data_IF_999884609457
#
_entry.id   IF_999884609457
#
_cell.length_a   1.000
_cell.length_b   1.000
_cell.length_c   1.000
_cell.angle_alpha   90.00
_cell.angle_beta   90.00
_cell.angle_gamma   90.00
#
_symmetry.space_group_name_H-M   'P 1'
#
loop_
_entity.id
_entity.type
_entity.pdbx_description
1 polymer ?
#
# COMPACT_ATOMS: atom_id res chain seq x y z
N UNK A 1 -46.72 -14.83 15.21
CA UNK A 1 -45.34 -15.43 13.68
C UNK A 1 -43.68 -15.40 14.93
N UNK A 2 -43.90 -17.13 15.15
CA UNK A 2 -42.64 -17.08 15.98
C UNK A 2 -41.33 -17.02 14.99
N UNK A 3 -40.78 -16.12 15.04
CA UNK A 3 -39.02 -16.44 14.05
C UNK A 3 -38.45 -17.40 14.89
N UNK A 4 -38.34 -18.45 13.77
CA UNK A 4 -37.22 -19.73 14.11
C UNK A 4 -36.17 -19.64 14.50
N UNK A 5 -35.40 -19.89 15.63
CA UNK A 5 -34.52 -20.05 16.03
C UNK A 5 -33.05 -19.90 15.76
N UNK A 6 -33.42 -20.93 14.58
CA UNK A 6 -32.03 -21.47 13.56
C UNK A 6 -31.90 -20.27 12.46
N UNK A 7 -33.55 -19.31 12.12
CA UNK A 7 -33.32 -18.35 11.22
C UNK A 7 -32.38 -17.13 11.88
N UNK A 8 -32.55 -17.07 13.31
CA UNK A 8 -31.65 -15.68 13.56
C UNK A 8 -29.91 -16.15 13.61
N UNK A 9 -30.27 -17.56 14.48
CA UNK A 9 -28.74 -18.37 14.33
C UNK A 9 -28.46 -17.99 12.63
N UNK A 10 -28.60 -18.37 11.63
CA UNK A 10 -28.63 -18.11 10.59
C UNK A 10 -28.18 -16.70 10.13
N UNK A 11 -28.93 -15.99 10.65
CA UNK A 11 -28.89 -14.48 10.04
C UNK A 11 -27.16 -13.70 10.61
N UNK A 12 -27.50 -14.26 11.68
CA UNK A 12 -26.29 -13.77 12.75
C UNK A 12 -24.63 -14.04 12.04
N UNK A 13 -24.54 -15.19 11.36
CA UNK A 13 -23.76 -15.88 10.82
C UNK A 13 -23.13 -15.02 9.08
N UNK A 14 -24.30 -14.50 8.73
CA UNK A 14 -24.30 -13.86 7.82
C UNK A 14 -23.87 -12.46 7.60
N UNK A 15 -24.22 -11.98 9.11
CA UNK A 15 -23.68 -10.64 9.80
C UNK A 15 -22.41 -10.47 9.82
N UNK A 16 -21.69 -11.41 10.09
CA UNK A 16 -20.49 -12.11 10.94
C UNK A 16 -19.58 -12.02 9.64
N UNK A 17 -19.92 -12.66 8.49
CA UNK A 17 -19.41 -12.79 7.62
C UNK A 17 -19.37 -11.36 6.46
N UNK A 18 -20.33 -10.91 6.23
CA UNK A 18 -20.54 -9.37 5.70
C UNK A 18 -19.21 -8.96 6.37
N UNK A 19 -19.15 -8.77 7.93
CA UNK A 19 -18.20 -7.50 8.70
C UNK A 19 -16.42 -7.85 8.17
N UNK A 20 -17.02 -9.34 8.26
CA UNK A 20 -15.46 -9.77 7.65
C UNK A 20 -14.78 -9.83 6.89
N UNK A 21 -15.37 -9.13 5.68
CA UNK A 21 -15.60 -9.38 4.60
C UNK A 21 -15.03 -7.68 4.14
N UNK A 22 -15.97 -7.17 4.81
CA UNK A 22 -15.88 -5.59 5.11
C UNK A 22 -14.37 -5.16 5.58
N UNK A 23 -13.84 -5.16 6.98
CA UNK A 23 -12.87 -5.74 7.37
C UNK A 23 -11.64 -6.30 6.58
N UNK A 24 -11.36 -6.87 5.65
CA UNK A 24 -10.26 -7.30 5.19
C UNK A 24 -10.77 -6.13 4.07
N UNK A 25 -10.96 -6.35 3.15
CA UNK A 25 -11.56 -5.46 1.82
C UNK A 25 -10.95 -4.03 2.68
N UNK A 26 -10.97 -2.96 4.10
CA UNK A 26 -10.24 -2.12 4.03
C UNK A 26 -9.05 -2.53 4.40
N UNK A 27 -8.62 -3.63 5.11
CA UNK A 27 -7.07 -3.83 5.37
C UNK A 27 -6.42 -3.76 4.07
N UNK A 28 -6.58 -4.65 3.25
CA UNK A 28 -6.08 -4.84 2.21
C UNK A 28 -6.04 -3.50 0.96
N UNK A 29 -6.94 -2.98 1.25
CA UNK A 29 -6.62 -1.06 0.40
C UNK A 29 -5.87 -0.45 1.11
N UNK A 30 -5.84 -0.49 2.70
CA UNK A 30 -4.62 0.23 3.56
C UNK A 30 -2.90 -0.40 3.15
N UNK A 31 -2.82 -1.60 3.04
CA UNK A 31 -1.99 -2.30 2.52
C UNK A 31 -1.35 -1.78 1.14
N UNK A 32 -2.28 -1.57 0.02
CA UNK A 32 -1.54 -1.09 -1.47
C UNK A 32 -1.31 0.75 -1.47
N UNK A 33 -2.41 1.39 -0.37
CA UNK A 33 -2.03 2.92 0.30
C UNK A 33 -0.80 2.66 0.96
N UNK A 34 -0.33 1.96 1.92
CA UNK A 34 0.79 1.75 2.58
C UNK A 34 2.09 1.48 1.36
N UNK A 35 1.78 1.17 0.56
CA UNK A 35 2.87 0.03 -0.58
C UNK A 35 3.16 1.56 -1.42
N UNK A 36 1.55 2.00 -1.90
CA UNK A 36 2.14 3.54 -2.50
C UNK A 36 2.59 4.58 -2.48
N UNK A 37 2.12 4.99 -0.95
CA UNK A 37 3.13 5.80 -0.39
C UNK A 37 4.28 5.87 0.28
N UNK A 38 4.95 4.39 0.53
CA UNK A 38 6.38 4.51 0.26
C UNK A 38 6.79 4.40 -0.76
N UNK A 39 6.30 4.39 -2.23
CA UNK A 39 6.60 4.67 -3.30
C UNK A 39 7.36 6.14 -3.55
N UNK A 40 6.17 7.15 -2.99
CA UNK A 40 5.64 8.59 -3.27
C UNK A 40 6.96 8.85 -2.39
N UNK A 41 6.48 8.56 -0.90
CA UNK A 41 7.78 8.89 -0.21
C UNK A 41 9.32 9.32 -0.45
N UNK A 42 9.48 7.95 -1.45
CA UNK A 42 11.11 7.58 -1.58
C UNK A 42 11.21 8.21 -2.44
N UNK A 43 10.70 9.25 -2.85
CA UNK A 43 11.10 10.19 -4.50
C UNK A 43 10.44 11.60 -3.70
N UNK A 44 10.17 12.35 -2.44
CA UNK A 44 10.46 13.43 -1.99
C UNK A 44 11.86 14.31 -1.60
N UNK A 45 11.98 13.43 -0.86
CA UNK A 45 13.64 14.00 -0.55
C UNK A 45 14.42 12.82 0.00
N UNK A 46 16.05 12.97 0.32
CA UNK A 46 16.82 11.91 0.69
C UNK A 46 17.39 12.32 1.91
N UNK A 47 17.42 11.40 2.82
CA UNK A 47 18.31 12.05 4.02
C UNK A 47 19.23 10.74 3.92
N UNK A 48 20.53 11.01 4.05
CA UNK A 48 21.77 10.64 4.30
C UNK A 48 22.39 11.19 5.51
N UNK A 49 23.20 10.54 6.28
CA UNK A 49 23.77 9.84 7.44
C UNK A 49 24.14 11.49 8.27
N UNK A 50 24.14 12.68 7.22
CA UNK A 50 24.35 14.00 7.82
C UNK A 50 23.72 15.14 6.52
N UNK A 51 23.54 14.64 6.05
CA UNK A 51 22.70 15.94 4.80
C UNK A 51 21.41 15.14 4.18
N UNK A 52 20.09 16.46 4.53
CA UNK A 52 19.16 16.39 3.40
C UNK A 52 19.18 17.01 1.96
N UNK A 53 19.25 15.85 1.10
CA UNK A 53 19.08 16.39 -0.27
C UNK A 53 17.29 16.76 -1.10
N UNK A 54 17.29 17.99 -1.39
CA UNK A 54 16.25 18.11 -2.12
C UNK A 54 16.43 18.62 -3.35
N UNK A 55 15.54 17.63 -4.46
CA UNK A 55 16.13 18.21 -5.76
C UNK A 55 17.25 17.96 -6.14
N UNK A 56 17.97 17.63 -5.79
CA UNK A 56 19.50 17.19 -6.14
C UNK A 56 20.37 18.29 -5.21
N UNK A 57 19.85 18.97 -4.48
CA UNK A 57 20.77 20.15 -3.76
C UNK A 57 21.16 19.79 -2.31
N UNK A 58 22.30 19.91 -1.66
CA UNK A 58 21.80 20.63 -0.19
C UNK A 58 21.52 21.40 0.29
N UNK A 59 20.59 21.11 1.60
CA UNK A 59 19.59 22.15 1.88
C UNK A 59 20.22 22.18 3.64
N UNK A 60 19.93 23.73 3.57
CA UNK A 60 20.39 23.56 4.84
C UNK A 60 19.67 23.39 6.16
N UNK A 61 19.75 23.52 7.65
CA UNK A 61 18.83 22.84 8.61
C UNK A 61 17.59 23.60 8.73
N UNK A 62 17.66 25.15 8.39
CA UNK A 62 15.91 25.51 8.06
C UNK A 62 15.38 24.99 7.16
N UNK A 63 15.99 24.83 5.93
CA UNK A 63 15.23 24.76 4.37
C UNK A 63 15.09 23.12 4.49
N UNK A 64 15.43 22.15 5.04
CA UNK A 64 15.29 21.01 5.40
C UNK A 64 13.98 20.83 6.23
N UNK A 65 13.66 21.69 7.25
CA UNK A 65 12.87 21.78 8.30
C UNK A 65 11.69 21.64 7.66
N UNK A 66 11.57 23.32 6.60
CA UNK A 66 10.48 23.56 6.12
C UNK A 66 9.64 22.76 5.02
N UNK A 67 11.09 22.04 4.47
CA UNK A 67 10.51 20.61 3.31
C UNK A 67 9.74 19.71 3.96
N UNK A 68 10.47 18.77 4.92
CA UNK A 68 9.97 17.57 5.66
C UNK A 68 8.66 18.10 6.08
N UNK A 69 8.68 19.18 6.78
CA UNK A 69 6.94 19.48 7.21
C UNK A 69 5.90 19.43 6.14
N UNK A 70 6.66 20.03 5.72
CA UNK A 70 5.72 20.49 3.93
C UNK A 70 5.48 19.19 3.39
N UNK A 71 6.20 18.37 3.12
CA UNK A 71 5.85 16.93 2.82
C UNK A 71 5.14 15.92 3.68
N UNK A 72 5.53 16.43 5.21
CA UNK A 72 4.53 15.53 5.84
C UNK A 72 2.97 16.18 5.82
N UNK A 73 2.50 17.33 5.60
CA UNK A 73 1.38 18.01 5.51
C UNK A 73 0.85 17.11 3.65
N UNK A 74 1.98 17.70 2.76
CA UNK A 74 1.59 16.91 1.69
C UNK A 74 1.00 15.40 0.88
N UNK A 75 2.14 14.42 2.07
CA UNK A 75 1.85 12.96 1.75
C UNK A 75 0.42 12.69 3.03
N UNK A 76 0.41 13.32 3.75
CA UNK A 76 -0.99 13.17 4.41
C UNK A 76 -2.13 13.54 3.75
N UNK A 77 -2.12 14.15 3.49
CA UNK A 77 -3.05 14.66 2.16
C UNK A 77 -3.23 13.80 0.85
N UNK A 78 -2.04 13.19 0.32
CA UNK A 78 -1.90 12.45 -0.31
C UNK A 78 -2.39 10.99 -0.39
N UNK A 79 -1.78 10.66 0.89
CA UNK A 79 -2.69 9.13 1.27
C UNK A 79 -4.09 9.36 1.79
N UNK A 80 -4.72 10.10 1.68
CA UNK A 80 -6.21 10.41 1.86
C UNK A 80 -7.10 9.97 0.45
N UNK A 81 -5.98 10.70 -0.79
CA UNK A 81 -6.14 10.18 -2.52
C UNK A 81 -6.63 8.99 -2.78
N UNK A 82 -4.67 8.68 -2.65
CA UNK A 82 -4.29 7.56 -2.34
C UNK A 82 -5.52 6.32 -2.34
N UNK A 83 -5.61 6.07 -1.24
CA UNK A 83 -6.58 5.33 -0.32
C UNK A 83 -8.07 5.60 -1.02
N UNK A 84 -8.83 6.63 -1.63
CA UNK A 84 -10.11 6.92 -2.26
C UNK A 84 -9.72 5.84 -3.62
N UNK A 85 -8.84 6.07 -4.21
CA UNK A 85 -8.53 5.66 -5.59
C UNK A 85 -8.48 4.38 -5.40
N UNK A 86 -7.46 3.49 -4.43
CA UNK A 86 -7.12 1.95 -4.24
C UNK A 86 -8.69 1.31 -3.72
N UNK A 87 -9.42 2.36 -2.58
CA UNK A 87 -10.65 1.87 -2.75
C UNK A 87 -12.39 1.62 -3.91
N UNK A 88 -11.67 2.87 -4.53
CA UNK A 88 -12.57 2.92 -5.74
C UNK A 88 -11.85 1.35 -6.82
N UNK A 89 -10.63 0.89 -7.46
CA UNK A 89 -9.99 0.04 -7.86
C UNK A 89 -10.43 -1.50 -7.38
N UNK A 90 -10.15 -1.39 -5.73
CA UNK A 90 -11.03 -3.13 -5.23
C UNK A 90 -12.14 -2.93 -5.93
N UNK A 91 -13.18 -2.42 -5.31
CA UNK A 91 -14.35 -2.15 -5.85
C UNK A 91 -15.04 -2.92 -7.18
N UNK A 92 -13.98 -1.59 -8.28
CA UNK A 92 -14.60 -2.11 -9.64
C UNK A 92 -14.10 -2.88 -10.05
N UNK A 93 -12.75 -3.87 -9.47
CA UNK A 93 -11.90 -4.86 -10.09
C UNK A 93 -12.80 -6.30 -9.27
N UNK A 94 -12.58 -6.26 -8.53
CA UNK A 94 -13.57 -7.48 -7.57
C UNK A 94 -12.35 -7.84 -7.61
N UNK A 95 -11.11 -7.64 -7.09
CA UNK A 95 -9.99 -8.17 -6.65
C UNK A 95 -9.45 -9.31 -5.77
N UNK A 96 -9.30 -10.28 -6.15
CA UNK A 96 -9.48 -11.54 -4.80
C UNK A 96 -8.11 -10.21 -4.02
N UNK A 97 -8.13 -11.09 -2.69
CA UNK A 97 -7.37 -11.30 -1.70
C UNK A 97 -5.63 -11.58 -2.27
N UNK A 98 -5.49 -12.52 -3.15
CA UNK A 98 -4.14 -12.96 -3.39
C UNK A 98 -3.74 -11.85 -4.55
N UNK A 99 -4.62 -10.91 -5.54
CA UNK A 99 -4.00 -10.37 -6.37
C UNK A 99 -3.96 -9.04 -5.67
N UNK A 100 -4.58 -8.66 -4.82
CA UNK A 100 -3.89 -7.47 -3.82
C UNK A 100 -2.79 -7.43 -2.55
N UNK A 101 -2.16 -8.76 -2.11
CA UNK A 101 -1.33 -9.03 -2.01
C UNK A 101 0.19 -8.94 -2.94
N UNK A 102 -0.33 -9.75 -4.21
CA UNK A 102 0.91 -9.67 -5.03
C UNK A 102 0.95 -8.72 -6.20
N UNK A 103 0.29 -7.91 -6.09
CA UNK A 103 0.41 -6.25 -6.19
C UNK A 103 1.38 -5.81 -5.05
N UNK A 104 0.73 -5.44 -3.96
CA UNK A 104 1.46 -5.03 -2.81
C UNK A 104 3.15 -5.45 -2.91
N UNK A 105 3.21 -7.02 -3.23
CA UNK A 105 4.80 -7.43 -3.25
C UNK A 105 5.46 -6.52 -4.57
N UNK A 106 5.06 -6.25 -5.61
CA UNK A 106 5.68 -5.71 -6.72
C UNK A 106 5.67 -4.16 -6.68
N UNK A 107 4.67 -3.61 -5.94
CA UNK A 107 4.58 -2.00 -5.61
C UNK A 107 5.95 -1.76 -4.49
N UNK A 108 6.13 -2.85 -3.76
CA UNK A 108 6.99 -2.72 -2.79
C UNK A 108 8.40 -3.00 -3.12
N UNK A 109 8.25 -3.81 -4.13
CA UNK A 109 9.91 -4.21 -4.91
C UNK A 109 10.11 -2.57 -5.58
N UNK A 110 9.13 -2.30 -6.27
CA UNK A 110 9.26 -0.97 -7.04
C UNK A 110 9.98 -0.20 -6.34
N UNK A 111 9.22 0.02 -5.09
CA UNK A 111 9.72 1.10 -4.01
C UNK A 111 11.37 0.63 -3.49
N UNK A 112 11.42 -0.20 -3.40
CA UNK A 112 12.93 -0.45 -2.61
C UNK A 112 14.07 -0.43 -4.08
N UNK A 113 13.56 -0.65 -5.07
CA UNK A 113 14.72 -0.05 -6.62
C UNK A 113 14.87 1.25 -6.67
N UNK A 114 13.60 2.18 -6.19
CA UNK A 114 13.90 3.46 -6.69
C UNK A 114 14.28 4.11 -5.25
N UNK A 115 14.47 3.26 -4.09
CA UNK A 115 14.63 4.59 -3.00
C UNK A 115 16.24 3.94 -2.87
N UNK A 116 16.78 2.53 -2.52
CA UNK A 116 18.27 1.66 -2.14
C UNK A 116 19.21 2.47 -3.43
N UNK A 117 19.72 3.15 -3.08
CA UNK A 117 20.67 2.75 -4.17
C UNK A 117 21.67 1.63 -4.84
N UNK A 118 22.09 1.26 -5.78
CA UNK A 118 22.64 -0.06 -6.40
C UNK A 118 21.51 -1.02 -6.11
N UNK A 119 20.38 -0.79 -5.34
CA UNK A 119 19.14 -2.61 -5.23
C UNK A 119 19.34 -2.55 -6.57
N UNK A 120 20.09 -4.26 -6.13
CA UNK A 120 19.43 -5.06 -7.33
C UNK A 120 18.27 -6.33 -7.84
N UNK A 121 17.74 -5.08 -8.61
CA UNK A 121 16.56 -5.42 -8.81
C UNK A 121 16.11 -6.73 -9.79
N UNK A 122 17.20 -7.36 -10.18
CA UNK A 122 17.21 -8.36 -10.95
C UNK A 122 17.99 -9.88 -10.39
N UNK A 123 18.43 -9.57 -9.22
CA UNK A 123 19.24 -10.61 -8.73
C UNK A 123 17.95 -11.42 -8.41
N UNK A 124 18.79 -13.45 -8.19
CA UNK A 124 17.62 -13.88 -8.05
C UNK A 124 16.49 -13.90 -6.71
N UNK A 125 17.04 -13.38 -5.59
CA UNK A 125 16.21 -12.97 -4.55
C UNK A 125 15.04 -12.18 -5.38
N UNK A 126 15.16 -10.91 -6.10
CA UNK A 126 14.36 -10.12 -6.04
C UNK A 126 13.44 -10.59 -7.31
N UNK A 127 13.80 -11.62 -8.28
CA UNK A 127 12.90 -12.09 -9.24
C UNK A 127 11.92 -12.97 -8.61
N UNK A 128 12.56 -13.50 -7.30
CA UNK A 128 11.65 -14.77 -7.04
C UNK A 128 10.67 -14.05 -6.28
N UNK A 129 10.80 -12.55 -5.55
CA UNK A 129 9.71 -11.44 -5.50
C UNK A 129 8.87 -11.64 -6.67
N UNK A 130 8.65 -10.91 -7.64
CA UNK A 130 8.20 -10.60 -8.36
C UNK A 130 7.22 -11.69 -8.82
N UNK A 131 8.25 -13.21 -9.09
CA UNK A 131 7.36 -14.15 -9.58
C UNK A 131 6.11 -14.78 -8.77
N UNK A 132 6.45 -14.66 -7.34
CA UNK A 132 5.33 -14.51 -6.03
C UNK A 132 4.51 -13.73 -6.12
N UNK A 133 4.74 -12.68 -6.77
CA UNK A 133 3.89 -11.07 -6.70
C UNK A 133 2.92 -11.94 -7.93
N UNK A 134 3.90 -11.92 -9.15
CA UNK A 134 2.95 -12.29 -10.74
C UNK A 134 1.84 -13.50 -10.58
N UNK A 135 2.50 -14.66 -9.82
CA UNK A 135 1.73 -15.99 -9.41
C UNK A 135 0.14 -15.67 -8.58
N UNK A 136 0.56 -15.47 -7.64
CA UNK A 136 -0.64 -14.72 -6.94
C UNK A 136 -1.80 -13.73 -7.80
N UNK A 137 -1.26 -13.03 -8.47
CA UNK A 137 -2.47 -12.31 -9.32
C UNK A 137 -2.70 -13.07 -10.53
N UNK A 138 -2.13 -13.85 -10.97
CA UNK A 138 -2.79 -15.20 -12.20
C UNK A 138 -3.29 -16.13 -11.79
N UNK A 139 -3.18 -16.74 -10.28
CA UNK A 139 -3.73 -17.90 -9.39
C UNK A 139 -5.00 -17.35 -8.98
N UNK A 140 -5.92 -17.22 -10.69
CA UNK A 140 -6.99 -17.18 -10.71
C UNK A 140 -8.05 -19.04 -10.82
#
# INVERSE_FOLDING_TARGET
MDIDIDTLKGLNTILTISNMFEIINNELTLMLTGSTMALIGGTVYKVIDTVFIFNGQFRNKFEALVIFLGAMVITGWATLSVQSFWAEIVTQLNFSMFDLIGAALIIGMIAVNNTVPNWKYLDPKSVIVYGIGCALILAL
#
